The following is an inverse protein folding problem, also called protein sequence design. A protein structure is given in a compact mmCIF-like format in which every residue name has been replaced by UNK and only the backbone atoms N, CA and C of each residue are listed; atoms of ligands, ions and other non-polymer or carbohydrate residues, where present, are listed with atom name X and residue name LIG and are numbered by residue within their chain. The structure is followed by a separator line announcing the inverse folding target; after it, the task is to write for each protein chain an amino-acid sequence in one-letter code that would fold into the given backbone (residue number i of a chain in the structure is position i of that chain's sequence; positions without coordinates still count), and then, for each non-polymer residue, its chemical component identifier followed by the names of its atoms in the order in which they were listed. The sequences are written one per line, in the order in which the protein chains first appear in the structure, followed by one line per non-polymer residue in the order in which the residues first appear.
data_IF_171873557438
#
_entry.id   IF_171873557438
#
_cell.length_a   1.000
_cell.length_b   1.000
_cell.length_c   1.000
_cell.angle_alpha   90.00
_cell.angle_beta   90.00
_cell.angle_gamma   90.00
#
_symmetry.space_group_name_H-M   'P 1'
#
loop_
_entity.id
_entity.type
_entity.pdbx_description
1 polymer ?
#
# COMPACT_ATOMS: atom_id res chain seq x y z
N UNK A 1 -41.09 60.22 1.71
CA UNK A 1 -40.15 61.18 1.83
C UNK A 1 -38.97 60.08 2.72
N UNK A 2 -37.52 60.56 2.29
CA UNK A 2 -36.92 61.35 1.23
C UNK A 2 -35.57 60.42 1.27
N UNK A 3 -35.30 59.77 0.42
CA UNK A 3 -34.61 60.35 -0.85
C UNK A 3 -32.44 60.36 -0.16
N UNK A 4 -31.76 59.69 -1.04
CA UNK A 4 -30.94 60.59 -2.21
C UNK A 4 -29.41 60.02 -1.36
N UNK A 5 -28.28 60.43 -1.75
CA UNK A 5 -28.41 59.72 -3.38
C UNK A 5 -26.43 59.75 -3.11
N UNK A 6 -25.82 58.99 -4.64
CA UNK A 6 -25.07 59.21 -5.31
C UNK A 6 -23.19 59.21 -4.93
N UNK A 7 -22.54 58.70 -5.43
CA UNK A 7 -22.33 58.53 -6.59
C UNK A 7 -20.84 57.13 -7.54
N UNK A 8 -20.99 56.60 -8.00
CA UNK A 8 -21.13 56.60 -9.30
C UNK A 8 -19.34 57.26 -10.41
N UNK A 9 -18.83 56.79 -11.03
CA UNK A 9 -17.90 56.78 -11.89
C UNK A 9 -17.43 55.45 -12.46
N UNK A 10 -18.10 54.25 -14.22
CA UNK A 10 -17.84 54.88 -15.31
C UNK A 10 -16.18 54.73 -15.64
N UNK A 11 -15.37 54.12 -16.27
CA UNK A 11 -15.85 53.67 -17.50
C UNK A 11 -14.86 52.85 -18.49
N UNK A 12 -15.80 52.16 -19.23
CA UNK A 12 -15.38 51.32 -20.62
C UNK A 12 -13.69 50.72 -20.55
N UNK A 13 -13.88 49.43 -21.34
CA UNK A 13 -13.72 49.02 -22.67
C UNK A 13 -13.01 47.74 -23.02
N UNK A 14 -14.33 46.46 -23.52
CA UNK A 14 -13.75 45.68 -24.96
C UNK A 14 -13.03 44.52 -24.35
N UNK A 15 -13.66 43.53 -25.48
CA UNK A 15 -12.55 42.02 -24.99
C UNK A 15 -11.47 41.80 -25.98
N UNK A 16 -10.37 40.75 -26.02
CA UNK A 16 -9.75 40.41 -26.99
C UNK A 16 -10.11 38.88 -26.98
N UNK A 17 -10.75 38.96 -28.15
CA UNK A 17 -10.07 37.16 -29.04
C UNK A 17 -9.01 37.33 -29.61
N UNK A 18 -8.87 36.01 -29.65
CA UNK A 18 -7.54 35.30 -30.58
C UNK A 18 -7.50 33.79 -30.29
N UNK A 19 -7.15 33.03 -30.88
CA UNK A 19 -7.45 32.72 -32.48
C UNK A 19 -6.54 30.76 -32.41
N UNK A 20 -7.52 29.91 -33.31
CA UNK A 20 -6.49 29.05 -33.84
C UNK A 20 -5.88 29.06 -34.80
N UNK A 21 -4.46 28.46 -34.83
CA UNK A 21 -3.90 28.33 -36.21
C UNK A 21 -3.36 26.59 -36.17
N UNK A 22 -4.16 26.40 -37.23
CA UNK A 22 -3.83 25.10 -38.29
C UNK A 22 -2.36 25.75 -39.23
N UNK A 23 -1.76 24.61 -39.46
CA UNK A 23 -0.66 25.15 -40.44
C UNK A 23 -0.03 23.99 -40.86
N UNK A 24 0.14 23.37 -41.99
CA UNK A 24 0.42 22.20 -42.47
C UNK A 24 1.71 21.81 -43.35
N UNK A 25 1.89 20.90 -43.70
CA UNK A 25 2.68 20.03 -44.11
C UNK A 25 4.19 20.79 -45.31
N UNK A 26 4.95 19.76 -45.08
CA UNK A 26 6.07 19.44 -46.37
C UNK A 26 7.13 19.98 -47.23
N UNK A 27 7.77 19.83 -47.56
CA UNK A 27 8.48 18.25 -47.50
C UNK A 27 10.19 18.11 -47.90
N UNK A 28 10.13 16.84 -47.80
CA UNK A 28 11.67 16.33 -48.95
C UNK A 28 12.77 16.14 -48.70
N UNK A 29 13.55 14.54 -48.49
CA UNK A 29 14.59 15.22 -49.46
C UNK A 29 15.60 14.05 -48.64
N UNK A 30 15.83 13.05 -48.58
CA UNK A 30 16.70 11.67 -49.47
C UNK A 30 17.94 11.08 -48.13
N UNK A 31 18.67 9.77 -48.30
CA UNK A 31 19.75 9.19 -48.70
C UNK A 31 20.20 9.06 -47.01
N UNK A 32 19.85 7.36 -46.65
CA UNK A 32 20.65 6.23 -47.42
C UNK A 32 22.36 5.89 -46.57
N UNK A 33 22.18 4.47 -46.56
CA UNK A 33 23.48 4.22 -45.72
C UNK A 33 24.45 4.28 -45.15
N UNK A 34 24.78 3.73 -43.66
CA UNK A 34 25.67 2.35 -43.85
C UNK A 34 26.14 2.26 -42.42
N UNK A 35 25.61 1.09 -41.45
CA UNK A 35 26.55 0.37 -41.37
C UNK A 35 27.31 0.01 -40.74
N UNK A 36 28.12 -1.05 -39.62
CA UNK A 36 29.17 -0.88 -39.04
C UNK A 36 29.43 -0.57 -37.98
N UNK A 37 29.56 -1.22 -35.92
CA UNK A 37 30.03 -2.69 -35.73
C UNK A 37 31.54 -2.14 -35.29
N UNK A 38 31.78 -2.68 -34.13
CA UNK A 38 33.24 -2.52 -33.44
C UNK A 38 33.64 -1.60 -32.74
N UNK A 39 34.24 -1.43 -31.42
CA UNK A 39 34.51 -2.26 -30.48
C UNK A 39 35.74 -1.44 -29.61
N UNK A 40 35.46 -2.15 -28.42
CA UNK A 40 37.02 -2.11 -27.37
C UNK A 40 37.29 -0.89 -26.67
N UNK A 41 36.93 -0.98 -25.26
CA UNK A 41 37.92 -0.97 -24.43
C UNK A 41 38.68 -0.23 -24.66
N UNK A 42 38.76 1.05 -22.76
CA UNK A 42 40.05 0.54 -22.34
C UNK A 42 39.48 0.95 -20.94
N UNK A 43 40.61 0.40 -19.83
CA UNK A 43 40.51 0.75 -18.73
C UNK A 43 41.62 1.96 -18.19
N UNK A 44 41.25 2.42 -17.25
CA UNK A 44 42.08 3.72 -16.65
C UNK A 44 42.44 3.56 -15.25
N UNK A 45 43.50 3.53 -14.47
CA UNK A 45 43.84 3.36 -13.32
C UNK A 45 44.27 4.55 -12.52
N UNK A 46 43.99 4.40 -11.36
CA UNK A 46 44.88 4.95 -10.40
C UNK A 46 45.31 6.63 -10.08
N UNK A 47 45.12 6.61 -8.22
CA UNK A 47 46.04 7.70 -7.69
C UNK A 47 45.53 8.63 -7.35
N UNK A 48 44.45 9.18 -5.94
CA UNK A 48 45.96 10.11 -4.81
C UNK A 48 45.21 10.99 -4.24
N UNK A 49 45.60 11.21 -2.88
CA UNK A 49 45.49 12.87 -2.43
C UNK A 49 44.56 13.11 -1.53
N UNK A 50 44.63 12.37 -0.13
CA UNK A 50 44.93 13.40 1.18
C UNK A 50 45.04 14.64 1.26
N UNK A 51 44.27 15.42 2.06
CA UNK A 51 44.37 16.65 3.21
C UNK A 51 43.45 17.75 2.87
N UNK A 52 43.09 18.04 3.42
CA UNK A 52 42.93 18.32 5.31
C UNK A 52 42.46 19.49 5.90
N UNK A 53 41.72 19.38 6.91
CA UNK A 53 41.01 20.78 7.94
C UNK A 53 40.84 20.04 9.31
N UNK A 54 41.70 21.32 9.65
CA UNK A 54 42.12 20.97 11.07
C UNK A 54 41.88 22.24 11.77
N UNK A 55 41.62 22.25 13.42
CA UNK A 55 41.67 23.45 14.12
C UNK A 55 40.42 22.86 15.16
N UNK A 56 40.22 22.38 16.15
CA UNK A 56 40.37 22.60 17.25
C UNK A 56 39.46 23.69 17.78
N UNK A 57 38.57 23.48 19.50
CA UNK A 57 39.58 23.44 20.42
C UNK A 57 38.66 22.93 21.33
N UNK A 58 39.42 22.32 23.00
CA UNK A 58 39.21 22.05 24.31
C UNK A 58 37.71 22.27 25.06
N UNK A 59 37.53 21.88 25.78
CA UNK A 59 38.10 20.77 27.06
C UNK A 59 37.23 20.53 27.87
N UNK A 60 36.92 19.62 28.72
CA UNK A 60 38.05 19.09 29.66
C UNK A 60 37.78 17.60 30.52
N UNK A 61 38.34 17.65 31.47
CA UNK A 61 38.69 16.02 32.22
C UNK A 61 37.33 16.46 33.50
N UNK A 62 36.75 15.38 34.02
CA UNK A 62 37.72 14.09 34.78
C UNK A 62 37.23 13.47 35.06
N UNK A 63 37.71 12.34 35.49
CA UNK A 63 37.82 10.91 36.00
C UNK A 63 37.22 10.18 37.66
N UNK A 64 36.67 9.29 37.44
CA UNK A 64 37.53 8.34 38.42
C UNK A 64 36.32 7.75 39.65
N UNK A 65 36.28 6.78 39.79
CA UNK A 65 35.71 5.87 41.33
C UNK A 65 34.69 4.57 41.13
N UNK A 66 35.33 3.45 41.14
CA UNK A 66 34.66 2.14 41.27
C UNK A 66 34.59 1.72 42.84
N UNK A 67 33.79 0.79 43.04
CA UNK A 67 32.63 0.29 43.43
C UNK A 67 32.49 -0.29 44.96
N UNK A 68 31.50 -0.04 45.67
CA UNK A 68 31.04 -1.13 46.69
C UNK A 68 29.80 -1.36 46.37
N UNK A 69 30.17 -2.44 47.54
CA UNK A 69 29.34 -3.81 47.75
C UNK A 69 27.91 -4.14 48.51
N UNK A 70 27.20 -4.91 48.38
CA UNK A 70 26.73 -5.66 50.01
C UNK A 70 24.74 -5.28 49.75
N UNK A 71 23.70 -6.39 49.97
CA UNK A 71 24.13 -7.81 50.11
C UNK A 71 22.80 -8.01 51.00
N UNK A 72 21.98 -9.56 50.95
CA UNK A 72 21.24 -9.80 51.69
C UNK A 72 20.01 -10.47 50.26
N UNK A 73 19.46 -11.63 49.75
CA UNK A 73 19.11 -12.87 50.88
C UNK A 73 17.81 -12.24 51.10
N UNK A 74 16.81 -13.59 51.05
CA UNK A 74 16.46 -15.15 50.24
C UNK A 74 15.00 -15.74 50.44
N UNK A 75 14.76 -16.29 49.51
CA UNK A 75 13.84 -17.51 50.06
C UNK A 75 12.32 -17.63 49.44
N UNK A 76 11.72 -18.37 48.70
CA UNK A 76 10.10 -17.87 48.88
C UNK A 76 10.00 -19.68 47.56
N UNK A 77 10.09 -20.86 47.90
CA UNK A 77 9.65 -21.69 47.01
C UNK A 77 7.73 -22.32 47.30
N UNK A 78 7.40 -22.69 46.26
CA UNK A 78 6.86 -23.90 46.14
C UNK A 78 5.53 -23.84 45.61
N UNK A 79 4.63 -24.70 45.15
CA UNK A 79 3.03 -24.49 44.82
C UNK A 79 3.18 -25.02 43.17
N UNK A 80 2.89 -26.05 42.97
CA UNK A 80 2.10 -26.78 41.64
C UNK A 80 0.65 -27.03 41.32
N UNK A 81 0.15 -27.16 40.56
CA UNK A 81 -1.49 -28.15 39.94
C UNK A 81 -2.36 -27.25 39.07
N UNK A 82 -2.67 -27.67 38.10
CA UNK A 82 -3.14 -28.75 37.63
C UNK A 82 -4.71 -28.90 37.48
N UNK A 83 -5.08 -28.93 36.19
CA UNK A 83 -6.18 -29.27 35.38
C UNK A 83 -6.56 -28.84 34.16
N UNK A 84 -6.46 -30.20 33.38
CA UNK A 84 -7.23 -30.15 32.16
C UNK A 84 -8.53 -30.50 32.33
N UNK A 85 -9.55 -29.93 31.09
CA UNK A 85 -10.61 -30.77 30.91
C UNK A 85 -11.54 -29.42 30.07
N UNK A 86 -12.20 -29.83 28.79
CA UNK A 86 -12.60 -30.85 28.46
C UNK A 86 -13.30 -30.70 27.04
N UNK A 87 -13.01 -31.42 25.85
CA UNK A 87 -14.45 -31.21 24.76
C UNK A 87 -15.93 -31.94 24.80
N UNK A 88 -16.55 -30.78 24.10
CA UNK A 88 -17.31 -31.20 23.34
C UNK A 88 -18.90 -30.81 24.18
N UNK A 89 -20.44 -30.90 23.48
CA UNK A 89 -20.67 -30.66 21.97
C UNK A 89 -22.07 -29.85 21.76
N UNK A 90 -21.64 -29.28 20.46
CA UNK A 90 -23.58 -28.77 19.83
C UNK A 90 -24.55 -28.29 20.71
N UNK A 91 -24.83 -27.34 19.85
CA UNK A 91 -26.11 -26.82 20.03
C UNK A 91 -26.45 -25.60 19.15
N UNK A 92 -27.65 -26.25 17.75
CA UNK A 92 -27.59 -25.50 16.77
C UNK A 92 -28.89 -24.20 17.12
N UNK A 93 -29.09 -23.14 16.64
CA UNK A 93 -30.13 -22.12 16.65
C UNK A 93 -29.85 -21.26 16.22
N UNK A 94 -30.32 -20.43 14.97
CA UNK A 94 -30.31 -19.36 13.99
C UNK A 94 -31.20 -18.49 14.64
N UNK A 95 -30.65 -17.16 14.24
CA UNK A 95 -31.73 -15.99 14.73
C UNK A 95 -30.25 -14.63 14.33
N UNK A 96 -30.06 -13.67 13.35
CA UNK A 96 -29.19 -12.57 13.26
C UNK A 96 -29.66 -11.52 14.17
N UNK A 97 -28.65 -10.71 14.59
CA UNK A 97 -28.43 -9.44 14.93
C UNK A 97 -26.66 -8.94 14.82
N UNK A 98 -26.36 -7.78 14.49
CA UNK A 98 -25.26 -7.47 14.34
C UNK A 98 -24.69 -7.05 15.45
N UNK A 99 -22.98 -7.36 15.49
CA UNK A 99 -21.77 -7.40 16.32
C UNK A 99 -20.86 -7.49 15.88
N UNK A 100 -19.79 -7.25 16.02
CA UNK A 100 -18.08 -7.65 15.85
C UNK A 100 -18.07 -9.06 16.45
N UNK A 101 -17.80 -9.69 14.89
CA UNK A 101 -17.46 -11.33 15.57
C UNK A 101 -16.89 -11.89 13.76
N UNK A 102 -15.34 -11.99 13.44
CA UNK A 102 -15.01 -12.42 12.23
C UNK A 102 -15.87 -13.00 11.19
N UNK A 103 -16.38 -12.42 10.24
CA UNK A 103 -17.19 -12.87 9.28
C UNK A 103 -16.26 -13.63 8.27
N UNK A 104 -16.40 -14.95 7.99
CA UNK A 104 -15.63 -16.04 6.92
C UNK A 104 -16.89 -15.93 5.82
N UNK A 105 -16.24 -16.48 4.61
CA UNK A 105 -16.61 -17.51 3.75
C UNK A 105 -16.93 -18.74 3.92
N UNK A 106 -17.37 -19.26 3.15
CA UNK A 106 -17.89 -20.91 3.68
C UNK A 106 -16.92 -21.83 3.29
N UNK A 107 -15.57 -21.17 2.86
CA UNK A 107 -14.51 -21.58 3.00
C UNK A 107 -13.29 -21.36 4.11
N UNK A 108 -14.02 -20.54 4.91
CA UNK A 108 -13.44 -19.84 6.13
C UNK A 108 -12.16 -19.12 5.69
N UNK A 109 -12.10 -18.49 4.91
CA UNK A 109 -11.30 -17.25 4.80
C UNK A 109 -11.65 -15.84 5.40
N UNK A 110 -10.72 -15.43 6.31
CA UNK A 110 -11.42 -14.16 6.89
C UNK A 110 -11.75 -12.64 6.10
N UNK A 111 -12.99 -12.48 6.42
CA UNK A 111 -13.97 -11.20 5.53
C UNK A 111 -13.82 -10.21 6.05
N UNK A 112 -13.04 -9.78 7.81
CA UNK A 112 -13.34 -8.73 8.27
C UNK A 112 -12.52 -8.15 7.83
N UNK A 113 -12.63 -6.36 8.64
CA UNK A 113 -11.18 -5.28 8.57
C UNK A 113 -10.50 -5.66 9.23
N UNK A 114 -9.32 -5.63 9.39
CA UNK A 114 -8.75 -5.32 10.36
C UNK A 114 -7.22 -4.34 10.05
N UNK A 115 -6.45 -3.46 10.85
CA UNK A 115 -5.52 -2.63 10.61
C UNK A 115 -6.10 -1.13 10.90
N UNK A 116 -5.07 -0.19 10.23
CA UNK A 116 -4.80 1.30 10.42
C UNK A 116 -6.58 1.81 10.28
N UNK A 117 -6.75 1.04 9.43
CA UNK A 117 -8.30 1.59 7.91
C UNK A 117 -9.44 1.19 9.16
N UNK A 118 -9.55 0.55 10.52
CA UNK A 118 -10.29 0.46 11.61
C UNK A 118 -10.42 1.81 12.26
N UNK A 119 -9.40 2.26 12.79
CA UNK A 119 -8.74 3.33 13.48
C UNK A 119 -9.69 4.18 13.21
N UNK A 120 -10.59 5.37 14.21
CA UNK A 120 -11.01 6.54 14.22
C UNK A 120 -9.94 7.94 14.18
N UNK A 121 -10.21 8.86 12.93
CA UNK A 121 -9.23 9.89 12.74
C UNK A 121 -9.15 10.87 11.87
N UNK A 122 -8.87 11.71 11.90
CA UNK A 122 -9.21 12.65 10.96
C UNK A 122 -10.69 13.22 10.24
N UNK A 123 -11.85 13.02 12.04
CA UNK A 123 -13.16 12.83 11.13
C UNK A 123 -14.09 11.86 10.69
N UNK A 124 -13.45 10.82 10.34
CA UNK A 124 -13.95 9.70 10.51
C UNK A 124 -13.69 8.47 10.81
N UNK A 125 -15.09 7.81 11.37
CA UNK A 125 -14.91 6.85 12.37
C UNK A 125 -14.55 4.94 11.53
N UNK A 126 -13.43 4.79 11.22
CA UNK A 126 -13.23 3.52 10.40
C UNK A 126 -13.76 3.54 9.40
N UNK A 127 -13.05 2.54 8.35
CA UNK A 127 -13.68 2.70 7.30
C UNK A 127 -14.61 1.58 7.33
N UNK A 128 -15.71 2.00 6.31
CA UNK A 128 -17.29 1.20 6.20
C UNK A 128 -17.72 1.07 4.82
N UNK A 129 -16.71 2.30 3.36
CA UNK A 129 -17.11 2.16 2.43
C UNK A 129 -18.52 2.98 2.37
N UNK A 130 -19.40 2.77 0.83
CA UNK A 130 -20.83 3.00 0.96
C UNK A 130 -21.78 2.21 1.23
N UNK A 131 -21.59 1.94 2.55
CA UNK A 131 -22.84 1.40 2.92
C UNK A 131 -23.97 1.88 3.12
N UNK A 132 -23.77 2.87 3.22
CA UNK A 132 -25.01 4.16 3.81
C UNK A 132 -25.25 4.46 2.22
N UNK A 133 -25.37 3.95 1.38
CA UNK A 133 -25.70 4.35 0.01
C UNK A 133 -26.42 3.46 -0.79
N UNK A 134 -26.61 3.87 -2.15
CA UNK A 134 -27.89 2.82 -2.93
C UNK A 134 -26.50 1.96 -3.06
N UNK A 135 -27.08 0.50 -3.22
CA UNK A 135 -26.13 -0.29 -4.32
C UNK A 135 -26.97 -0.92 -5.25
N UNK A 136 -25.62 -0.44 -6.23
CA UNK A 136 -25.66 -0.59 -8.01
C UNK A 136 -24.57 -1.72 -9.00
N UNK A 137 -24.99 -1.90 -9.81
CA UNK A 137 -24.59 -2.91 -10.23
C UNK A 137 -23.79 -2.64 -12.07
N UNK A 138 -22.48 -2.92 -11.81
CA UNK A 138 -22.06 -2.13 -13.35
C UNK A 138 -21.62 -3.10 -14.20
N UNK A 139 -21.57 -2.79 -14.94
CA UNK A 139 -21.16 -3.89 -16.50
C UNK A 139 -20.38 -2.90 -17.21
N UNK A 140 -20.51 -1.74 -17.30
CA UNK A 140 -19.22 -0.81 -18.07
C UNK A 140 -18.88 0.54 -17.59
N UNK A 141 -17.98 0.76 -18.60
CA UNK A 141 -17.12 1.86 -17.90
C UNK A 141 -17.61 3.39 -17.16
N UNK A 142 -18.90 3.77 -18.30
CA UNK A 142 -19.78 4.38 -18.19
C UNK A 142 -20.26 4.80 -16.49
N UNK A 143 -20.69 3.69 -16.65
CA UNK A 143 -21.77 3.66 -14.93
C UNK A 143 -20.69 3.68 -14.19
N UNK A 144 -19.65 2.48 -14.28
CA UNK A 144 -18.35 2.24 -13.18
C UNK A 144 -17.98 4.34 -12.77
N UNK A 145 -17.98 4.67 -13.99
CA UNK A 145 -17.19 5.95 -13.70
C UNK A 145 -18.30 6.85 -12.99
N UNK A 146 -19.38 6.91 -13.58
CA UNK A 146 -20.96 7.86 -12.95
C UNK A 146 -20.89 7.47 -11.68
N UNK A 147 -20.75 6.11 -10.83
CA UNK A 147 -21.50 5.47 -9.34
C UNK A 147 -19.80 6.03 -8.55
N UNK A 148 -18.72 5.99 -9.38
CA UNK A 148 -17.43 6.20 -8.66
C UNK A 148 -17.33 7.71 -8.37
N UNK A 149 -17.46 8.51 -9.07
CA UNK A 149 -17.63 9.51 -8.71
C UNK A 149 -18.15 10.09 -8.18
N UNK A 150 -19.56 9.62 -7.67
CA UNK A 150 -20.68 10.58 -7.12
C UNK A 150 -20.61 10.99 -6.09
N UNK A 151 -21.45 12.15 -5.30
CA UNK A 151 -21.10 12.24 -3.80
C UNK A 151 -21.73 11.43 -2.80
N UNK A 152 -23.00 11.15 -3.31
CA UNK A 152 -23.45 9.84 -2.50
C UNK A 152 -22.77 9.18 -2.32
N UNK A 153 -23.50 8.25 -1.26
CA UNK A 153 -22.24 7.04 -0.78
C UNK A 153 -23.10 5.94 -1.42
N UNK A 154 -21.82 5.14 -2.01
CA UNK A 154 -22.92 3.92 -3.11
C UNK A 154 -22.00 2.38 -2.70
N UNK A 155 -22.46 1.08 -2.91
CA UNK A 155 -21.81 0.15 -3.22
C UNK A 155 -22.22 0.02 -4.69
N UNK A 156 -20.91 -0.72 -4.95
CA UNK A 156 -21.25 -0.41 -6.46
C UNK A 156 -20.02 -2.02 -6.62
N UNK A 157 -21.21 -3.01 -7.50
CA UNK A 157 -20.85 -4.32 -7.38
C UNK A 157 -20.66 -4.28 -9.13
N UNK A 158 -19.18 -4.48 -9.57
CA UNK A 158 -18.91 -4.69 -10.70
C UNK A 158 -19.29 -6.43 -10.96
N UNK A 159 -19.69 -6.19 -11.95
CA UNK A 159 -20.31 -7.69 -12.63
C UNK A 159 -19.11 -8.07 -14.21
N UNK A 160 -18.67 -9.12 -13.78
CA UNK A 160 -17.85 -9.14 -15.22
C UNK A 160 -16.46 -8.35 -15.55
N UNK A 161 -16.25 -8.55 -16.60
CA UNK A 161 -15.03 -7.86 -17.15
C UNK A 161 -14.92 -6.28 -17.58
N UNK A 162 -14.79 -4.96 -16.95
CA UNK A 162 -14.90 -3.74 -17.48
C UNK A 162 -13.56 -3.44 -18.22
N UNK A 163 -13.35 -3.38 -19.69
CA UNK A 163 -12.47 -2.75 -20.00
C UNK A 163 -12.40 -1.64 -20.68
N UNK A 164 -11.46 -1.04 -19.67
CA UNK A 164 -11.08 0.54 -20.04
C UNK A 164 -10.62 1.97 -20.78
N UNK A 165 -11.15 2.37 -21.51
CA UNK A 165 -10.73 2.96 -22.09
C UNK A 165 -11.14 4.84 -22.07
N UNK A 166 -9.48 5.62 -22.55
CA UNK A 166 -8.48 4.99 -23.42
C UNK A 166 -7.59 3.98 -22.12
N UNK A 167 -6.59 3.16 -22.77
CA UNK A 167 -5.76 2.51 -21.36
C UNK A 167 -4.87 3.19 -21.02
N UNK A 168 -4.85 2.79 -19.71
CA UNK A 168 -3.80 3.44 -18.65
C UNK A 168 -5.25 4.33 -17.59
N UNK A 169 -6.33 4.60 -18.12
CA UNK A 169 -7.12 5.98 -17.63
C UNK A 169 -7.47 5.03 -15.90
N UNK A 170 -6.80 5.77 -14.83
CA UNK A 170 -7.65 5.95 -13.44
C UNK A 170 -8.78 6.04 -13.43
N UNK A 171 -9.46 5.52 -13.04
CA UNK A 171 -11.50 6.08 -12.67
C UNK A 171 -11.13 6.74 -11.27
N UNK A 172 -11.54 8.13 -11.10
CA UNK A 172 -11.47 8.97 -10.09
C UNK A 172 -12.82 8.34 -9.09
N UNK A 173 -12.55 7.97 -8.18
CA UNK A 173 -13.12 8.00 -6.75
C UNK A 173 -13.32 8.61 -5.80
N UNK A 174 -14.72 9.12 -6.05
CA UNK A 174 -14.71 9.84 -4.29
C UNK A 174 -15.06 9.15 -3.35
N UNK A 175 -15.07 10.18 -1.95
CA UNK A 175 -15.75 9.40 -0.61
C UNK A 175 -16.56 8.56 -0.62
N UNK A 176 -16.82 7.68 0.10
CA UNK A 176 -17.76 6.84 0.84
C UNK A 176 -18.53 5.84 -0.69
N UNK A 177 -17.22 4.85 -0.54
CA UNK A 177 -17.64 4.32 -1.75
C UNK A 177 -17.11 2.75 -1.58
N UNK A 178 -17.88 1.69 -1.66
CA UNK A 178 -17.61 0.12 -2.22
C UNK A 178 -17.37 -0.16 -3.39
N UNK A 179 -16.39 -0.25 -3.69
CA UNK A 179 -16.15 -0.86 -5.35
C UNK A 179 -15.83 -2.54 -5.41
N UNK A 180 -16.86 -3.18 -5.54
CA UNK A 180 -16.61 -4.46 -4.70
C UNK A 180 -17.24 -5.75 -6.36
N UNK A 181 -15.84 -6.45 -6.57
CA UNK A 181 -16.34 -7.59 -7.69
C UNK A 181 -17.57 -8.70 -6.84
N UNK A 182 -18.34 -8.74 -8.05
CA UNK A 182 -19.16 -9.61 -8.15
C UNK A 182 -18.30 -11.31 -8.23
N UNK A 183 -18.61 -11.89 -7.12
CA UNK A 183 -17.93 -13.17 -7.48
C UNK A 183 -16.48 -13.14 -7.51
N UNK A 184 -15.81 -14.51 -8.18
CA UNK A 184 -13.82 -14.48 -8.50
C UNK A 184 -13.96 -13.78 -9.83
N UNK A 185 -14.98 -13.27 -10.77
CA UNK A 185 -14.33 -12.93 -12.04
C UNK A 185 -14.67 -11.50 -12.31
N UNK A 186 -14.53 -10.69 -11.35
CA UNK A 186 -14.97 -8.73 -11.98
C UNK A 186 -13.64 -8.48 -11.90
N UNK A 187 -13.65 -7.84 -13.36
CA UNK A 187 -12.20 -7.91 -13.84
C UNK A 187 -12.21 -6.09 -14.45
N UNK A 188 -10.86 -5.47 -13.85
CA UNK A 188 -10.95 -3.75 -14.41
C UNK A 188 -9.73 -4.16 -15.24
N UNK A 189 -9.78 -4.20 -16.35
CA UNK A 189 -8.81 -3.95 -17.79
C UNK A 189 -9.03 -3.47 -18.03
N UNK A 190 -7.22 -3.19 -18.37
CA UNK A 190 -6.76 -2.10 -19.24
C UNK A 190 -6.83 -0.02 -18.32
N UNK A 191 -7.13 -0.42 -17.35
CA UNK A 191 -7.22 1.06 -16.55
C UNK A 191 -6.54 0.35 -15.02
N UNK A 192 -7.00 1.63 -13.62
CA UNK A 192 -7.17 1.50 -12.41
C UNK A 192 -7.73 2.89 -11.70
N UNK A 193 -7.41 2.94 -10.80
CA UNK A 193 -8.23 4.15 -9.85
C UNK A 193 -7.49 5.01 -9.12
N UNK A 194 -7.88 5.93 -8.88
CA UNK A 194 -7.49 7.35 -8.55
C UNK A 194 -8.20 7.70 -7.44
N UNK A 195 -7.83 7.75 -5.98
CA UNK A 195 -8.25 8.68 -5.44
C UNK A 195 -7.28 9.48 -4.46
N UNK A 196 -8.11 10.76 -5.18
CA UNK A 196 -7.53 12.37 -5.07
C UNK A 196 -7.39 12.40 -3.08
N UNK A 197 -6.95 13.94 -3.34
CA UNK A 197 -6.39 14.68 -1.52
C UNK A 197 -8.01 14.58 -1.27
N UNK A 198 -7.77 14.22 -0.08
CA UNK A 198 -8.87 14.19 0.87
C UNK A 198 -10.37 13.32 0.54
N UNK A 199 -10.43 12.20 -0.39
CA UNK A 199 -11.10 10.83 -0.43
C UNK A 199 -10.45 10.32 0.84
N UNK A 200 -11.68 10.18 1.53
CA UNK A 200 -12.18 8.98 2.10
C UNK A 200 -13.04 8.03 2.33
N UNK A 201 -12.71 6.66 3.32
CA UNK A 201 -13.97 6.10 3.24
C UNK A 201 -14.15 5.02 2.33
N UNK A 202 -13.09 4.52 1.58
CA UNK A 202 -13.31 3.70 0.18
C UNK A 202 -12.86 2.44 0.50
N UNK A 203 -13.99 1.22 -0.01
CA UNK A 203 -13.51 0.23 -0.22
C UNK A 203 -13.10 -0.37 -1.54
N UNK A 204 -12.24 -1.05 -2.06
CA UNK A 204 -11.65 -1.93 -2.94
C UNK A 204 -11.63 -3.25 -2.98
N UNK A 205 -12.19 -3.76 -3.24
CA UNK A 205 -12.55 -5.16 -2.73
C UNK A 205 -12.73 -5.91 -4.17
N UNK A 206 -11.81 -7.47 -4.02
CA UNK A 206 -12.80 -8.60 -4.95
C UNK A 206 -12.39 -8.27 -6.16
N UNK A 207 -11.12 -7.45 -6.75
CA UNK A 207 -11.44 -7.17 -8.00
C UNK A 207 -9.72 -7.32 -8.45
N UNK A 208 -10.20 -8.38 -9.66
CA UNK A 208 -9.16 -8.09 -10.93
C UNK A 208 -8.30 -6.72 -11.57
N UNK A 209 -7.52 -6.27 -11.04
CA UNK A 209 -6.68 -5.10 -11.87
C UNK A 209 -5.65 -5.36 -12.67
N UNK A 210 -5.96 -4.96 -13.98
CA UNK A 210 -4.46 -5.32 -14.94
C UNK A 210 -4.42 -4.63 -16.67
N UNK A 211 -3.31 -5.57 -17.18
CA UNK A 211 -3.32 -5.04 -18.37
C UNK A 211 -3.07 -3.87 -19.06
N UNK A 212 -2.27 -2.93 -18.10
CA UNK A 212 -1.93 -1.76 -18.28
C UNK A 212 -0.47 -1.48 -19.03
N UNK A 213 0.25 -2.86 -18.57
CA UNK A 213 1.48 -3.11 -18.83
C UNK A 213 1.70 -2.32 -20.19
N UNK A 214 3.29 -1.38 -20.33
CA UNK A 214 3.52 -1.41 -22.10
C UNK A 214 4.38 -2.35 -22.17
N UNK A 215 4.58 -2.82 -23.27
CA UNK A 215 5.90 -3.91 -24.54
C UNK A 215 6.56 -3.03 -24.54
N UNK A 216 8.20 -3.68 -23.82
CA UNK A 216 9.22 -2.88 -24.27
C UNK A 216 9.52 -1.79 -22.77
N UNK A 217 8.66 -1.03 -22.51
CA UNK A 217 8.94 -0.50 -20.87
C UNK A 217 8.84 -1.29 -19.10
N UNK A 218 9.59 -1.93 -19.24
CA UNK A 218 9.47 -3.26 -18.16
C UNK A 218 10.00 -2.30 -17.06
N UNK A 219 10.52 -0.66 -17.08
CA UNK A 219 10.96 0.43 -15.94
C UNK A 219 9.53 1.15 -15.50
N UNK A 220 8.84 0.72 -16.42
CA UNK A 220 7.39 1.95 -16.75
C UNK A 220 7.61 3.10 -16.37
N UNK A 221 8.66 3.79 -17.13
CA UNK A 221 8.67 5.19 -17.08
C UNK A 221 8.10 5.95 -18.04
N UNK A 222 7.65 5.11 -18.95
CA UNK A 222 6.74 6.14 -20.40
C UNK A 222 5.56 6.70 -20.16
N UNK A 223 4.87 5.55 -19.27
CA UNK A 223 3.35 6.26 -18.33
C UNK A 223 3.18 5.84 -17.77
N UNK A 224 2.58 6.94 -16.59
CA UNK A 224 2.15 6.56 -15.37
C UNK A 224 0.99 5.87 -14.71
N UNK A 225 0.77 4.90 -15.62
CA UNK A 225 -0.30 3.79 -15.14
C UNK A 225 -0.65 3.01 -14.02
N UNK A 226 -1.00 3.55 -13.29
CA UNK A 226 -1.12 2.76 -12.00
C UNK A 226 -2.71 1.89 -11.84
N UNK A 227 -2.23 0.99 -10.84
CA UNK A 227 -4.00 0.19 -10.90
C UNK A 227 -4.47 1.03 -9.93
N UNK A 228 -3.94 1.44 -8.82
CA UNK A 228 -4.81 2.15 -7.56
C UNK A 228 -3.22 3.08 -7.04
N UNK A 229 -3.78 4.19 -7.75
CA UNK A 229 -3.39 5.59 -7.31
C UNK A 229 -3.97 6.29 -6.52
N UNK A 230 -3.18 6.42 -4.94
CA UNK A 230 -3.75 7.47 -4.03
C UNK A 230 -2.67 8.29 -3.11
N UNK A 231 -3.64 9.67 -3.59
CA UNK A 231 -2.90 10.78 -3.45
C UNK A 231 -3.17 11.74 -1.91
N UNK A 232 -3.02 11.77 -0.62
CA UNK A 232 -3.44 12.11 0.18
C UNK A 232 -4.94 11.44 0.83
N UNK A 233 -5.11 10.75 0.12
CA UNK A 233 -6.68 9.60 0.76
C UNK A 233 -6.57 8.95 2.31
N UNK A 234 -7.33 9.25 2.85
CA UNK A 234 -7.59 8.15 4.49
C UNK A 234 -8.89 7.18 4.41
N UNK A 235 -8.37 6.41 5.59
CA UNK A 235 -9.21 5.28 5.51
C UNK A 235 -9.96 4.24 4.45
N UNK A 236 -8.97 3.72 3.94
CA UNK A 236 -9.05 3.13 2.44
C UNK A 236 -8.54 1.55 2.75
N UNK A 237 -9.81 0.63 2.42
CA UNK A 237 -9.42 -0.78 2.51
C UNK A 237 -9.24 -1.39 1.09
N UNK A 238 -7.82 -1.86 0.66
CA UNK A 238 -7.96 -2.84 -0.36
C UNK A 238 -8.01 -4.13 -0.16
N UNK A 239 -8.74 -5.03 -0.10
CA UNK A 239 -9.35 -6.21 0.23
C UNK A 239 -9.40 -7.45 -0.85
N UNK A 240 -8.75 -8.63 -0.77
CA UNK A 240 -9.12 -9.29 -1.64
C UNK A 240 -8.81 -9.30 -2.94
N UNK A 241 -8.10 -8.63 -3.53
CA UNK A 241 -7.90 -8.10 -5.49
C UNK A 241 -6.96 -8.81 -5.42
N UNK A 242 -6.75 -8.69 -6.57
CA UNK A 242 -5.56 -9.31 -7.29
C UNK A 242 -4.89 -8.12 -8.53
N UNK A 243 -3.89 -7.78 -8.17
CA UNK A 243 -3.46 -6.92 -9.35
C UNK A 243 -2.14 -7.29 -10.25
N UNK A 244 -1.89 -7.14 -11.25
CA UNK A 244 -0.69 -7.81 -11.93
C UNK A 244 -0.61 -6.92 -13.30
N UNK A 245 0.36 -7.19 -13.77
CA UNK A 245 0.66 -6.14 -15.50
C UNK A 245 -0.23 -5.23 -15.72
N UNK A 246 0.87 -4.10 -14.69
CA UNK A 246 0.48 -2.99 -14.73
C UNK A 246 1.64 -1.90 -15.66
N UNK A 247 1.14 -0.80 -16.44
CA UNK A 247 2.21 0.00 -16.41
C UNK A 247 3.45 0.67 -15.98
N UNK A 248 2.91 1.47 -14.63
CA UNK A 248 3.78 1.77 -13.31
C UNK A 248 3.36 1.43 -11.65
N UNK A 249 3.06 1.71 -11.36
CA UNK A 249 2.55 0.93 -9.94
C UNK A 249 1.93 0.30 -9.61
N UNK A 250 1.42 -1.11 -9.37
CA UNK A 250 0.12 -1.54 -8.86
C UNK A 250 -0.65 -0.86 -7.57
N UNK A 251 0.13 -0.58 -7.09
CA UNK A 251 -0.53 0.52 -6.02
C UNK A 251 0.57 1.27 -5.14
N UNK A 252 0.17 2.92 -5.39
CA UNK A 252 0.75 3.86 -5.18
C UNK A 252 0.31 4.70 -4.01
N UNK A 253 0.34 4.42 -3.19
CA UNK A 253 0.06 5.42 -1.56
C UNK A 253 0.45 6.54 -1.16
N UNK A 254 0.45 7.64 -2.09
CA UNK A 254 1.28 8.99 -1.78
C UNK A 254 0.78 9.78 -1.62
N UNK A 255 1.49 11.13 -0.35
CA UNK A 255 1.52 11.76 -0.12
C UNK A 255 1.03 12.38 0.94
N UNK A 256 0.83 11.52 2.32
CA UNK A 256 0.52 11.38 3.43
C UNK A 256 -0.85 10.66 3.73
N UNK A 257 -0.56 9.54 2.51
CA UNK A 257 -1.95 8.59 2.27
C UNK A 257 -2.13 7.68 4.19
N UNK A 258 -3.29 7.70 4.56
CA UNK A 258 -3.01 7.36 5.86
C UNK A 258 -4.24 6.30 6.23
N UNK A 259 -4.74 5.88 7.78
CA UNK A 259 -5.46 4.90 7.93
C UNK A 259 -5.61 3.79 6.47
N UNK A 260 -4.48 3.54 5.95
CA UNK A 260 -4.73 2.19 4.60
C UNK A 260 -4.02 1.26 5.59
N UNK A 261 -5.42 -0.04 4.65
CA UNK A 261 -4.96 -1.42 4.99
C UNK A 261 -5.26 -1.95 3.43
N UNK A 262 -3.94 -2.47 3.48
CA UNK A 262 -4.11 -3.62 2.55
C UNK A 262 -4.01 -5.37 2.21
N UNK A 263 -4.79 -6.12 2.62
CA UNK A 263 -5.04 -7.38 3.34
C UNK A 263 -6.10 -8.46 1.98
N UNK A 264 -5.06 -9.50 2.32
CA UNK A 264 -5.81 -10.43 1.49
C UNK A 264 -5.62 -10.33 0.00
N UNK A 265 -4.76 -9.66 -0.54
CA UNK A 265 -4.61 -9.34 -1.94
C UNK A 265 -3.40 -10.16 -2.54
N UNK A 266 -3.48 -10.07 -4.30
CA UNK A 266 -2.26 -11.07 -4.57
C UNK A 266 -1.52 -9.97 -5.95
N UNK A 267 -0.02 -9.62 -5.26
CA UNK A 267 0.31 -8.76 -6.34
C UNK A 267 1.80 -9.94 -7.19
N UNK A 268 1.18 -9.91 -8.46
CA UNK A 268 1.94 -10.22 -9.25
C UNK A 268 2.51 -10.23 -10.42
N UNK A 269 3.56 -10.36 -11.25
CA UNK A 269 3.78 -10.72 -12.47
C UNK A 269 3.88 -8.78 -12.60
N UNK A 270 4.93 -8.15 -12.21
CA UNK A 270 5.26 -6.91 -12.33
C UNK A 270 6.50 -5.98 -11.49
N UNK A 271 7.04 -4.96 -11.95
CA UNK A 271 8.51 -4.40 -12.00
C UNK A 271 7.95 -3.70 -10.82
N UNK A 272 7.11 -2.95 -10.42
CA UNK A 272 6.87 -1.68 -9.26
C UNK A 272 5.52 -2.28 -8.33
N UNK A 273 5.45 -2.89 -7.30
CA UNK A 273 4.35 -3.80 -6.54
C UNK A 273 3.84 -2.41 -5.97
N UNK A 274 4.41 -1.73 -5.00
CA UNK A 274 3.38 -0.96 -4.17
C UNK A 274 4.43 -0.16 -3.78
N UNK A 275 4.25 1.12 -4.18
CA UNK A 275 5.46 2.45 -3.74
C UNK A 275 4.28 3.23 -2.80
N UNK A 276 5.16 3.47 -1.74
CA UNK A 276 4.67 4.41 -0.59
C UNK A 276 5.74 6.14 -0.14
N UNK A 277 4.77 7.12 -0.22
CA UNK A 277 5.61 8.27 0.35
C UNK A 277 5.07 9.79 -0.61
N UNK A 278 6.67 10.18 -1.74
CA UNK A 278 6.07 11.36 -2.04
C UNK A 278 6.11 12.75 -0.81
N UNK A 279 6.64 12.63 -0.28
CA UNK A 279 6.28 13.37 1.12
C UNK A 279 7.42 13.47 2.09
N UNK A 280 7.88 14.36 2.57
CA UNK A 280 8.90 14.36 4.23
C UNK A 280 8.47 14.26 5.41
N UNK A 281 6.68 14.58 5.35
CA UNK A 281 6.05 14.17 6.47
C UNK A 281 6.40 12.88 6.87
N UNK A 282 6.24 13.04 7.80
CA UNK A 282 6.18 11.59 8.69
C UNK A 282 4.79 11.05 9.70
N UNK A 283 3.53 11.13 9.04
CA UNK A 283 2.41 11.30 9.61
C UNK A 283 0.82 9.91 9.16
N UNK A 284 1.44 9.16 7.82
CA UNK A 284 0.51 8.36 7.44
C UNK A 284 0.75 6.77 8.32
N UNK A 285 -0.22 6.15 8.68
CA UNK A 285 -0.14 5.18 9.29
C UNK A 285 -1.23 3.65 8.50
N UNK A 286 -0.28 2.41 8.27
CA UNK A 286 -1.08 1.90 7.74
C UNK A 286 -0.62 0.48 7.81
N UNK A 287 -1.24 -0.42 7.64
CA UNK A 287 -1.38 -2.19 7.58
C UNK A 287 -1.60 -2.73 6.77
N UNK A 288 -0.58 -3.70 6.38
CA UNK A 288 -0.26 -4.66 4.64
C UNK A 288 -0.27 -5.92 5.48
N UNK A 289 -1.06 -6.66 5.20
CA UNK A 289 -1.40 -7.77 6.04
C UNK A 289 -1.79 -9.35 4.80
N UNK A 290 -1.82 -10.23 5.08
CA UNK A 290 -2.43 -11.56 4.56
C UNK A 290 -1.89 -11.18 3.01
N UNK A 291 -0.89 -10.33 2.66
CA UNK A 291 -0.88 -10.51 0.80
C UNK A 291 0.00 -11.42 0.82
N UNK A 292 -0.43 -11.81 -0.37
CA UNK A 292 0.88 -12.36 -1.24
C UNK A 292 1.72 -11.68 -2.48
N UNK A 293 2.55 -11.47 -2.67
CA UNK A 293 3.48 -10.66 -3.53
C UNK A 293 4.50 -12.26 -3.86
N UNK A 294 4.22 -12.07 -5.03
CA UNK A 294 4.88 -13.21 -6.11
C UNK A 294 5.15 -12.52 -7.42
N UNK A 295 6.43 -13.10 -7.93
CA UNK A 295 7.23 -12.74 -9.29
C UNK A 295 7.14 -11.35 -9.66
N UNK A 296 8.09 -10.49 -8.67
CA UNK A 296 7.82 -8.97 -8.70
C UNK A 296 9.27 -9.09 -8.67
N UNK A 297 9.41 -7.26 -9.20
CA UNK A 297 11.11 -6.78 -9.11
C UNK A 297 11.33 -5.98 -7.79
N UNK A 298 10.45 -5.19 -7.43
CA UNK A 298 10.79 -4.09 -6.69
C UNK A 298 9.64 -3.39 -5.82
N UNK A 299 9.91 -2.88 -4.70
CA UNK A 299 9.01 -2.03 -4.31
C UNK A 299 7.43 -3.17 -3.37
N UNK A 300 7.89 -4.05 -2.50
CA UNK A 300 7.33 -5.06 -1.96
C UNK A 300 6.82 -4.54 -0.56
N UNK A 301 6.96 -3.83 0.14
CA UNK A 301 6.52 -2.54 -0.69
C UNK A 301 7.71 -1.76 -0.16
N UNK A 302 7.74 -0.63 -1.09
CA UNK A 302 8.73 0.50 -0.64
C UNK A 302 7.98 1.68 0.18
N UNK A 303 8.51 1.64 1.58
CA UNK A 303 7.76 2.24 2.20
C UNK A 303 8.45 3.42 3.00
N UNK A 304 7.92 4.63 2.54
CA UNK A 304 8.94 6.08 2.46
C UNK A 304 8.07 6.86 3.73
N UNK A 305 8.72 7.47 4.83
CA UNK A 305 8.25 7.97 5.59
C UNK A 305 7.10 7.84 5.98
N UNK A 306 6.54 6.93 6.41
CA UNK A 306 5.52 6.10 7.35
C UNK A 306 6.17 6.40 8.66
N UNK A 307 4.45 6.85 9.71
CA UNK A 307 4.59 7.40 11.24
C UNK A 307 4.66 5.60 11.80
N UNK A 308 4.06 4.99 11.38
CA UNK A 308 3.38 3.57 11.72
C UNK A 308 3.23 2.49 10.62
N UNK A 309 3.97 1.66 10.04
CA UNK A 309 4.01 0.52 9.13
C UNK A 309 3.80 -0.69 9.79
N UNK A 310 2.62 -0.76 9.79
CA UNK A 310 2.15 -2.43 10.61
C UNK A 310 2.09 -3.70 9.39
N UNK A 311 2.87 -4.58 9.31
CA UNK A 311 3.37 -5.46 7.85
C UNK A 311 3.30 -7.00 8.71
N UNK A 312 2.44 -7.42 8.70
CA UNK A 312 2.09 -9.03 8.87
C UNK A 312 1.59 -10.20 8.55
N UNK A 313 1.94 -11.22 8.58
CA UNK A 313 1.62 -12.56 7.59
C UNK A 313 1.67 -12.70 6.18
N UNK A 314 2.66 -11.98 5.55
CA UNK A 314 2.70 -11.58 4.33
C UNK A 314 3.58 -12.99 3.55
N UNK A 315 3.44 -12.97 2.06
CA UNK A 315 4.43 -14.09 1.15
C UNK A 315 4.52 -13.24 0.60
N UNK A 316 6.43 -13.26 0.77
CA UNK A 316 6.88 -12.67 -0.61
C UNK A 316 7.42 -13.86 -1.28
N UNK A 317 7.32 -13.97 -2.63
CA UNK A 317 7.88 -15.29 -3.20
C UNK A 317 8.60 -14.92 -4.67
N UNK A 318 9.80 -15.56 -4.99
CA UNK A 318 10.30 -14.99 -6.29
C UNK A 318 10.82 -13.53 -6.56
N UNK A 319 10.88 -12.87 -5.53
CA UNK A 319 11.27 -11.48 -5.64
C UNK A 319 13.20 -11.20 -6.03
N UNK A 320 13.07 -10.27 -6.94
CA UNK A 320 14.43 -10.14 -7.65
C UNK A 320 15.64 -9.18 -6.80
N UNK A 321 14.64 -7.96 -7.04
CA UNK A 321 15.76 -7.14 -6.23
C UNK A 321 15.02 -6.65 -4.81
N UNK A 322 14.38 -6.53 -4.17
CA UNK A 322 13.67 -6.49 -2.58
C UNK A 322 12.27 -6.63 -2.07
N UNK A 323 12.67 -7.16 -0.80
CA UNK A 323 11.72 -7.21 -0.13
C UNK A 323 10.52 -6.21 0.61
N UNK A 324 10.75 -6.21 1.88
CA UNK A 324 10.53 -4.80 2.24
C UNK A 324 11.17 -3.91 2.82
N UNK A 325 10.71 -2.30 2.22
CA UNK A 325 12.14 -1.42 2.57
C UNK A 325 11.39 -0.47 3.62
N UNK A 326 12.16 0.28 4.38
CA UNK A 326 11.66 1.02 5.04
C UNK A 326 12.57 1.88 4.86
N UNK A 327 11.99 3.41 4.05
CA UNK A 327 13.29 4.52 4.39
C UNK A 327 12.23 5.53 4.60
N UNK A 328 13.51 6.44 4.98
CA UNK A 328 13.31 8.22 5.39
C UNK A 328 13.26 7.49 6.69
N UNK A 329 12.18 8.44 7.51
CA UNK A 329 11.79 8.35 8.55
C UNK A 329 10.70 7.41 8.89
N UNK A 330 10.15 6.07 8.53
CA UNK A 330 9.60 5.15 8.52
C UNK A 330 9.77 4.51 9.44
N UNK A 331 8.76 4.38 10.47
CA UNK A 331 8.70 3.19 11.74
C UNK A 331 7.98 2.22 11.40
N UNK A 332 8.55 0.86 11.07
CA UNK A 332 8.36 -0.44 10.67
C UNK A 332 7.95 -1.33 11.81
N UNK A 333 7.05 -2.40 11.84
CA UNK A 333 7.04 -3.36 12.71
C UNK A 333 6.55 -4.49 11.07
N UNK A 334 7.52 -5.72 11.51
CA UNK A 334 7.55 -6.77 10.17
C UNK A 334 7.31 -8.23 10.98
N UNK A 335 5.84 -8.59 11.15
CA UNK A 335 5.66 -10.14 11.84
C UNK A 335 5.10 -11.23 11.37
N UNK A 336 5.85 -12.33 11.38
CA UNK A 336 5.29 -13.91 10.98
C UNK A 336 5.03 -13.72 9.54
N UNK A 337 5.84 -13.01 8.84
CA UNK A 337 5.80 -13.37 7.51
C UNK A 337 6.48 -14.12 6.76
N UNK A 338 6.35 -14.70 5.41
CA UNK A 338 7.13 -15.82 4.84
C UNK A 338 8.02 -14.90 3.77
N UNK A 339 9.27 -15.74 3.47
CA UNK A 339 10.52 -14.49 2.29
C UNK A 339 11.00 -16.15 1.94
N UNK A 340 10.22 -16.20 0.35
CA UNK A 340 10.79 -17.48 -0.47
C UNK A 340 11.22 -17.06 -1.50
N UNK A 341 12.38 -17.57 -1.40
CA UNK A 341 13.11 -16.98 -3.26
C UNK A 341 13.25 -15.33 -3.07
N UNK A 342 13.80 -14.74 -1.98
CA UNK A 342 14.27 -13.55 -1.78
C UNK A 342 14.93 -12.64 -1.77
N UNK A 343 15.49 -11.67 -2.80
CA UNK A 343 16.57 -10.64 -2.59
C UNK A 343 16.36 -9.88 -1.46
N UNK A 344 16.84 -9.33 -1.11
CA UNK A 344 17.11 -8.40 0.47
C UNK A 344 15.76 -8.24 0.93
N UNK A 345 15.18 -9.60 1.67
CA UNK A 345 13.86 -9.96 2.37
C UNK A 345 13.67 -8.30 3.11
N UNK A 346 14.15 -7.99 3.71
CA UNK A 346 13.95 -6.33 4.58
C UNK A 346 15.26 -5.75 4.72
N UNK A 347 14.78 -4.55 4.80
CA UNK A 347 16.15 -3.79 5.47
C UNK A 347 15.40 -2.11 5.43
N UNK A 348 16.27 -0.91 5.89
CA UNK A 348 16.17 -0.25 6.09
C UNK A 348 17.02 1.01 5.60
N UNK A 349 16.58 2.62 5.96
CA UNK A 349 18.07 3.94 5.29
C UNK A 349 17.62 4.40 7.03
N UNK A 350 17.34 5.60 7.17
CA UNK A 350 17.29 6.30 8.08
C UNK A 350 16.20 6.15 8.75
N UNK A 351 15.45 5.26 8.80
CA UNK A 351 13.95 4.91 9.60
C UNK A 351 14.37 3.94 10.21
N UNK A 352 13.51 3.05 10.67
CA UNK A 352 13.40 1.82 11.72
C UNK A 352 12.33 0.68 11.36
N UNK A 353 13.14 -0.58 11.20
CA UNK A 353 12.26 -1.96 10.82
C UNK A 353 12.51 -2.84 12.36
N UNK A 354 11.56 -3.66 12.50
CA UNK A 354 11.37 -4.71 13.80
C UNK A 354 11.21 -5.29 13.37
N UNK A 355 12.30 -6.77 13.00
CA UNK A 355 11.84 -7.94 12.33
C UNK A 355 11.43 -9.11 13.14
N UNK A 356 10.03 -9.64 14.06
CA UNK A 356 10.11 -10.72 14.33
C UNK A 356 9.24 -12.09 13.97
N UNK A 357 9.39 -13.53 14.52
CA UNK A 357 8.82 -14.31 13.63
C UNK A 357 9.00 -15.19 12.33
N UNK A 358 9.25 -14.19 11.42
CA UNK A 358 9.17 -14.22 9.83
C UNK A 358 10.07 -15.68 9.76
N UNK A 359 9.30 -16.50 8.49
CA UNK A 359 10.24 -17.63 8.29
C UNK A 359 11.13 -17.44 6.44
N UNK A 360 12.43 -17.31 6.42
CA UNK A 360 13.26 -17.41 5.28
C UNK A 360 13.71 -18.55 4.76
N UNK A 361 13.16 -18.61 3.57
CA UNK A 361 13.54 -20.27 2.56
C UNK A 361 14.22 -19.24 1.17
N UNK A 362 15.75 -19.85 0.92
CA UNK A 362 16.36 -19.46 0.05
C UNK A 362 16.51 -18.24 -0.58
N UNK A 363 16.63 -17.04 0.85
CA UNK A 363 17.20 -15.66 0.37
C UNK A 363 18.41 -15.19 0.32
N UNK A 364 18.49 -14.21 -0.43
CA UNK A 364 19.51 -13.10 -0.31
C UNK A 364 19.65 -11.98 -0.04
N UNK A 365 20.72 -11.60 0.05
CA UNK A 365 21.08 -9.85 0.66
C UNK A 365 20.75 -9.75 1.75
N UNK A 366 20.19 -8.34 2.51
CA UNK A 366 20.03 -8.04 3.42
C UNK A 366 18.77 -8.37 4.16
N UNK A 367 18.96 -8.13 5.79
CA UNK A 367 17.74 -9.09 6.36
C UNK A 367 18.06 -8.25 7.81
N UNK A 368 17.90 -6.77 7.75
CA UNK A 368 18.24 -6.14 8.78
C UNK A 368 16.99 -5.92 9.59
N UNK A 369 17.44 -5.39 11.07
CA UNK A 369 16.45 -4.87 11.70
C UNK A 369 16.92 -4.17 13.10
N UNK A 370 16.76 -2.63 13.24
CA UNK A 370 16.63 -2.19 14.53
C UNK A 370 15.65 -2.60 15.76
N UNK A 371 16.56 -2.35 16.96
CA UNK A 371 15.58 -2.37 17.91
C UNK A 371 14.72 -3.93 18.55
N UNK A 372 14.02 -3.74 19.43
CA UNK A 372 13.58 -5.07 19.78
C UNK A 372 11.91 -4.92 19.27
N UNK A 373 11.18 -6.01 19.43
CA UNK A 373 9.85 -5.79 19.03
C UNK A 373 8.81 -4.66 19.74
N UNK A 374 8.13 -3.87 19.38
CA UNK A 374 7.76 -2.83 19.82
C UNK A 374 8.44 -1.68 19.89
N UNK A 375 10.07 -1.37 19.79
CA UNK A 375 10.46 -0.55 19.94
C UNK A 375 10.12 0.86 19.38
N UNK A 376 9.14 1.35 18.62
CA UNK A 376 8.69 2.20 17.92
C UNK A 376 7.23 2.62 18.27
N UNK A 377 6.44 1.83 17.63
CA UNK A 377 5.31 1.57 18.60
C UNK A 377 4.93 0.10 18.47
N UNK A 378 3.68 -0.32 19.71
CA UNK A 378 2.84 -1.69 19.03
C UNK A 378 1.49 -1.39 18.08
N UNK A 379 1.54 -2.22 17.59
CA UNK A 379 0.00 -2.31 17.14
C UNK A 379 -1.14 -2.42 17.67
N UNK A 380 -0.83 -3.08 18.95
CA UNK A 380 -1.64 -3.23 19.45
C UNK A 380 -2.51 -2.44 20.32
N UNK A 381 -1.67 -1.20 20.19
CA UNK A 381 -2.17 0.29 20.76
C UNK A 381 -3.42 0.73 20.16
N UNK A 382 -3.39 0.41 18.93
CA UNK A 382 -4.27 1.32 17.78
C UNK A 382 -5.52 0.07 17.44
N UNK A 383 -5.03 -1.10 17.09
CA UNK A 383 -6.41 -2.06 16.68
C UNK A 383 -6.06 -3.33 17.22
N UNK A 384 -7.10 -3.76 17.20
CA UNK A 384 -7.18 -5.60 17.73
C UNK A 384 -6.64 -6.38 16.35
N UNK A 385 -5.76 -7.04 16.21
CA UNK A 385 -5.35 -8.13 15.46
C UNK A 385 -4.57 -9.50 15.93
N UNK A 386 -5.17 -10.60 15.08
CA UNK A 386 -3.84 -11.98 15.67
C UNK A 386 -3.07 -12.32 14.67
N UNK A 387 -1.78 -12.56 15.27
CA UNK A 387 -0.51 -13.30 13.94
C UNK A 387 -1.17 -14.89 13.82
N UNK A 388 -1.27 -14.93 12.66
CA UNK A 388 -1.37 -16.24 12.41
C UNK A 388 0.05 -16.73 12.37
N UNK A 389 0.56 -18.37 12.88
CA UNK A 389 1.85 -18.51 12.88
C UNK A 389 2.10 -18.79 11.24
N UNK A 390 3.53 -18.19 11.30
CA UNK A 390 4.12 -17.71 10.10
C UNK A 390 4.00 -19.14 8.91
N UNK A 391 4.45 -20.55 9.82
CA UNK A 391 4.40 -21.26 8.94
C UNK A 391 2.84 -22.31 8.17
N UNK A 392 2.02 -21.55 8.85
CA UNK A 392 0.92 -21.74 8.25
C UNK A 392 0.61 -20.48 6.93
N UNK A 393 1.18 -19.60 7.04
CA UNK A 393 1.05 -17.91 6.32
C UNK A 393 0.92 -18.86 4.33
N UNK A 394 1.34 -19.23 4.44
CA UNK A 394 1.40 -20.04 2.80
C UNK A 394 0.44 -20.74 2.27
N UNK A 395 -0.50 -21.76 3.50
CA UNK A 395 -1.35 -22.25 3.13
C UNK A 395 -2.10 -21.23 3.07
N UNK A 396 -2.79 -20.73 4.06
CA UNK A 396 -3.68 -19.51 4.46
C UNK A 396 -3.83 -18.64 2.80
N UNK A 397 -2.39 -17.77 2.39
CA UNK A 397 -2.79 -17.42 1.49
C UNK A 397 -3.37 -17.98 0.03
N UNK A 398 -2.73 -19.23 0.12
CA UNK A 398 -3.02 -20.01 -0.98
C UNK A 398 -4.68 -20.71 -1.88
N UNK A 399 -5.18 -20.39 -0.40
CA UNK A 399 -6.66 -21.09 -0.02
C UNK A 399 -7.16 -19.54 0.13
N UNK A 400 -6.69 -18.33 0.62
CA UNK A 400 -7.91 -16.71 1.06
C UNK A 400 -7.23 -15.52 -0.05
N UNK A 401 -5.76 -15.61 -0.64
CA UNK A 401 -5.77 -14.34 -1.12
C UNK A 401 -6.47 -14.33 -2.23
N UNK A 402 -6.91 -13.15 -2.58
CA UNK A 402 -7.33 -12.67 -4.23
C UNK A 402 -9.14 -12.79 -4.31
N UNK A 403 -9.59 -12.67 -5.53
CA UNK A 403 -10.69 -12.73 -5.52
C UNK A 403 -11.52 -13.79 -5.16
N UNK A 404 -12.68 -13.67 -4.47
CA UNK A 404 -13.28 -14.56 -3.93
C UNK A 404 -14.85 -14.56 -4.16
N UNK A 405 -15.39 -16.06 -4.56
CA UNK A 405 -16.95 -17.02 -5.18
C UNK A 405 -17.83 -16.21 -4.56
N UNK A 406 -18.01 -15.60 -3.31
CA UNK A 406 -19.21 -15.37 -2.07
C UNK A 406 -18.78 -13.82 -2.32
N UNK A 407 -17.77 -13.39 -2.56
CA UNK A 407 -18.06 -11.57 -2.24
C UNK A 407 -18.95 -11.26 -3.19
N UNK A 408 -19.40 -9.60 -3.29
CA UNK A 408 -20.11 -9.46 -3.98
C UNK A 408 -21.80 -9.60 -4.24
N UNK A 409 -21.93 -10.81 -4.06
CA UNK A 409 -23.41 -11.58 -4.06
C UNK A 409 -24.47 -10.54 -3.30
#
# INVERSE_FOLDING_TARGET
MKQNLFASFLLAASPLGFALACGASEPGGSGSVDSLAGGTGSASATTGGAASGGSSATGSSATGGDPGSGGGSANGSGGAGGAASSAGPVGSGGGGTGGAGGTADSEGCPLTLEGFATVSGEGQDGTHGGRDGETVTVTNQADLERYAGASEPHVIRVQGKITISPKGKEISVASDKTIVGIGATAEISQGGFFLGSGVHNVILRNLTIGDTFVEGDWEGKTQDFDGIQMDTAHHVWIDHCHLHHIGDGMIDSRKDTSYLTVSWSVLSDHNKAFGIGWTENVTAQMTIHHNWFRDLNQRNPSTDNVLRAHLYNNWLQRIDSYGNYARGGTNMVLENSVFDTVNRPHYFDDGTLVAAGNIYRSTSGDKESSGSTYSFFDPSDFYEYSLDPADQVEALLTRCAGPRPELGL
#
